data_IF_299179070566
#
_entry.id   IF_299179070566
#
_cell.length_a   1.000
_cell.length_b   1.000
_cell.length_c   1.000
_cell.angle_alpha   90.00
_cell.angle_beta   90.00
_cell.angle_gamma   90.00
#
_symmetry.space_group_name_H-M   'P 1'
#
loop_
_entity.id
_entity.type
_entity.pdbx_description
1 polymer ?
#
# COMPACT_ATOMS: atom_id res chain seq x y z
N UNK A 1 3.05 39.20 -26.67
CA UNK A 1 4.20 38.46 -26.33
C UNK A 1 3.63 36.93 -25.66
N UNK A 2 4.51 36.36 -27.04
CA UNK A 2 4.32 34.88 -27.17
C UNK A 2 5.32 33.75 -26.11
N UNK A 3 4.59 33.36 -25.79
CA UNK A 3 5.53 32.15 -24.25
C UNK A 3 5.52 31.10 -25.01
N UNK A 4 7.27 31.21 -25.36
CA UNK A 4 7.25 29.49 -26.00
C UNK A 4 8.00 29.18 -24.99
N UNK A 5 7.10 27.88 -24.42
CA UNK A 5 7.06 27.13 -23.47
C UNK A 5 8.81 25.65 -24.30
N UNK A 6 9.45 25.82 -23.02
CA UNK A 6 10.43 24.85 -23.37
C UNK A 6 10.12 23.09 -23.65
N UNK A 7 9.86 23.09 -25.12
CA UNK A 7 10.03 21.38 -25.25
C UNK A 7 10.70 20.45 -23.77
N UNK A 8 9.80 19.91 -22.82
CA UNK A 8 10.65 19.55 -22.38
C UNK A 8 11.95 17.97 -23.02
N UNK A 9 13.23 18.25 -22.98
CA UNK A 9 13.73 17.31 -23.37
C UNK A 9 13.22 15.81 -22.71
N UNK A 10 13.18 15.27 -22.63
CA UNK A 10 12.63 13.96 -21.68
C UNK A 10 14.11 12.84 -22.05
N UNK A 11 14.74 12.86 -21.39
CA UNK A 11 15.88 12.17 -21.43
C UNK A 11 15.33 11.14 -20.84
N UNK A 12 14.91 9.90 -21.20
CA UNK A 12 14.61 9.15 -19.96
C UNK A 12 14.88 8.53 -18.46
N UNK A 13 16.55 8.90 -18.84
CA UNK A 13 17.57 8.62 -18.06
C UNK A 13 17.00 9.34 -16.58
N UNK A 14 16.81 10.92 -16.97
CA UNK A 14 16.70 11.80 -15.67
C UNK A 14 15.50 11.57 -14.82
N UNK A 15 14.14 10.77 -15.65
CA UNK A 15 13.02 10.65 -14.71
C UNK A 15 13.52 9.56 -13.80
N UNK A 16 14.48 8.76 -14.00
CA UNK A 16 14.29 7.57 -13.60
C UNK A 16 14.78 8.04 -11.91
N UNK A 17 15.93 8.75 -11.75
CA UNK A 17 16.54 9.85 -10.86
C UNK A 17 15.67 10.23 -9.90
N UNK A 18 14.80 11.16 -10.49
CA UNK A 18 13.97 12.01 -9.67
C UNK A 18 12.65 11.51 -9.06
N UNK A 19 12.47 10.00 -9.48
CA UNK A 19 11.29 9.02 -9.21
C UNK A 19 11.80 7.58 -8.12
N UNK A 20 12.89 7.76 -7.93
CA UNK A 20 13.64 6.52 -7.40
C UNK A 20 13.04 6.46 -5.82
N UNK A 21 12.75 7.38 -5.20
CA UNK A 21 12.28 7.13 -3.58
C UNK A 21 10.95 6.85 -3.75
N UNK A 22 9.84 6.70 -4.90
CA UNK A 22 8.53 6.33 -5.00
C UNK A 22 8.65 4.92 -4.92
N UNK A 23 9.99 4.22 -5.30
CA UNK A 23 9.87 2.63 -5.64
C UNK A 23 10.58 2.12 -3.89
N UNK A 24 10.94 3.34 -3.38
CA UNK A 24 11.26 2.66 -1.91
C UNK A 24 10.15 2.90 -1.18
N UNK A 25 9.16 4.25 -1.33
CA UNK A 25 7.77 4.28 -0.34
C UNK A 25 6.90 2.87 -1.11
N UNK A 26 6.79 2.48 -2.30
CA UNK A 26 5.97 1.07 -2.40
C UNK A 26 6.30 -0.09 -1.49
N UNK A 27 7.93 -0.14 -2.05
CA UNK A 27 8.37 -1.40 -1.39
C UNK A 27 8.20 -1.40 0.32
N UNK A 28 8.27 -0.57 1.43
CA UNK A 28 8.11 0.00 2.67
C UNK A 28 6.74 -0.40 2.64
N UNK A 29 5.85 0.07 1.72
CA UNK A 29 4.15 0.17 2.26
C UNK A 29 3.57 -1.59 1.51
N UNK A 30 4.25 -1.96 0.52
CA UNK A 30 4.18 -3.52 0.30
C UNK A 30 4.65 -4.68 1.45
N UNK A 31 5.89 -4.68 2.00
CA UNK A 31 6.43 -5.39 2.96
C UNK A 31 5.04 -4.91 4.65
N UNK A 32 4.69 -3.78 4.86
CA UNK A 32 3.36 -3.04 5.43
C UNK A 32 2.20 -4.36 5.36
N UNK A 33 1.71 -4.22 4.10
CA UNK A 33 0.61 -5.14 4.36
C UNK A 33 0.88 -6.48 4.08
N UNK A 34 2.11 -6.86 3.29
CA UNK A 34 2.24 -8.35 3.90
C UNK A 34 2.60 -8.55 5.21
N UNK A 35 3.04 -7.56 6.29
CA UNK A 35 3.19 -8.25 7.99
C UNK A 35 2.12 -8.10 8.76
N UNK A 36 1.05 -7.05 8.28
CA UNK A 36 -0.43 -7.07 8.77
C UNK A 36 -1.20 -8.39 8.30
N UNK A 37 -0.79 -8.84 6.85
CA UNK A 37 -1.90 -9.70 6.59
C UNK A 37 -1.31 -11.27 6.78
N UNK A 38 0.38 -11.35 7.09
CA UNK A 38 0.76 -12.57 7.49
C UNK A 38 0.63 -12.89 9.13
N UNK A 39 0.58 -11.69 10.02
CA UNK A 39 0.02 -11.35 11.16
C UNK A 39 -1.20 -12.20 11.74
N UNK A 40 -2.31 -11.40 10.92
CA UNK A 40 -3.52 -11.74 11.10
C UNK A 40 -3.86 -13.32 10.55
N UNK A 41 -3.18 -13.51 9.83
CA UNK A 41 -3.06 -15.12 9.17
C UNK A 41 -2.78 -16.32 10.04
N UNK A 42 -1.60 -16.19 10.40
CA UNK A 42 -1.03 -16.67 11.26
C UNK A 42 -2.02 -16.81 12.39
N UNK A 43 -2.38 -15.81 13.06
CA UNK A 43 -3.58 -15.71 14.40
C UNK A 43 -4.63 -16.83 13.96
N UNK A 44 -5.61 -16.62 12.87
CA UNK A 44 -6.62 -17.35 12.35
C UNK A 44 -5.76 -18.89 12.19
N UNK A 45 -4.45 -19.10 11.71
CA UNK A 45 -4.10 -20.71 11.76
C UNK A 45 -3.93 -21.32 13.00
N UNK A 46 -3.26 -20.47 14.28
CA UNK A 46 -3.35 -20.84 15.77
C UNK A 46 -4.75 -21.22 16.22
N UNK A 47 -5.71 -20.17 16.01
CA UNK A 47 -6.93 -20.44 17.07
C UNK A 47 -7.79 -21.08 15.85
N UNK A 48 -8.05 -22.07 15.50
CA UNK A 48 -8.19 -23.15 14.65
C UNK A 48 -8.83 -22.89 13.14
N UNK A 49 -8.58 -23.42 12.30
CA UNK A 49 -8.82 -23.95 11.05
C UNK A 49 -9.63 -22.46 10.42
N UNK A 50 -9.87 -21.61 10.63
CA UNK A 50 -10.50 -20.32 10.12
C UNK A 50 -9.93 -19.46 9.35
N UNK A 51 -11.00 -19.11 8.09
CA UNK A 51 -10.40 -18.62 6.74
C UNK A 51 -10.96 -16.69 7.37
N UNK A 52 -9.73 -15.96 7.03
CA UNK A 52 -9.55 -14.81 7.32
C UNK A 52 -10.79 -13.82 6.42
N UNK A 53 -11.99 -13.45 7.70
CA UNK A 53 -12.59 -12.57 6.62
C UNK A 53 -12.93 -11.57 7.18
N UNK A 54 -11.94 -10.63 6.81
CA UNK A 54 -12.01 -8.98 7.07
C UNK A 54 -13.52 -8.12 6.79
N UNK A 55 -13.75 -7.48 7.88
CA UNK A 55 -14.93 -6.44 7.28
C UNK A 55 -14.44 -5.10 7.70
N UNK A 56 -14.23 -4.38 7.01
CA UNK A 56 -13.59 -3.28 6.85
C UNK A 56 -14.99 -2.04 7.14
N UNK A 57 -15.22 -1.10 7.94
CA UNK A 57 -16.45 -0.42 8.53
C UNK A 57 -15.49 0.59 8.63
N UNK A 58 -16.39 1.68 7.81
CA UNK A 58 -15.13 3.20 8.18
C UNK A 58 -16.46 3.70 8.39
N UNK A 59 -16.68 3.99 9.41
CA UNK A 59 -17.52 5.05 10.31
C UNK A 59 -16.81 6.52 10.70
N UNK A 60 -17.48 7.67 11.08
CA UNK A 60 -17.30 9.01 11.16
C UNK A 60 -16.58 9.28 12.45
N UNK A 61 -16.38 8.15 13.26
CA UNK A 61 -15.65 8.04 14.53
C UNK A 61 -14.49 7.29 14.27
N UNK A 62 -14.45 6.66 13.65
CA UNK A 62 -12.94 5.82 13.46
C UNK A 62 -12.69 4.73 12.56
N UNK A 63 -12.02 4.32 12.11
CA UNK A 63 -11.69 3.16 11.52
C UNK A 63 -11.58 1.23 12.49
N UNK A 64 -12.70 1.07 12.18
CA UNK A 64 -13.02 -0.34 12.98
C UNK A 64 -12.73 -1.48 11.68
N UNK A 65 -11.56 -2.17 12.11
CA UNK A 65 -11.10 -3.45 11.57
C UNK A 65 -11.95 -5.01 12.53
N UNK A 66 -12.70 -5.45 11.68
CA UNK A 66 -13.64 -6.33 12.75
C UNK A 66 -12.81 -7.94 11.46
N UNK A 67 -11.79 -8.05 12.60
CA UNK A 67 -10.93 -9.40 12.22
C UNK A 67 -11.55 -10.56 12.45
N UNK A 68 -12.67 -10.79 11.88
CA UNK A 68 -12.98 -12.27 12.06
C UNK A 68 -12.41 -13.65 11.43
N UNK A 69 -11.99 -14.56 12.34
CA UNK A 69 -11.84 -15.90 11.79
C UNK A 69 -12.88 -16.76 11.81
N UNK A 70 -13.20 -17.08 10.49
CA UNK A 70 -14.63 -18.25 10.23
C UNK A 70 -13.88 -19.64 9.66
#
# INVERSE_FOLDING_TARGET
>A
MSYSSPAAIYDASSLVEDHAWFVVLLAVLMTFAFTLFAAMAAWCFFAKDRKFSGKWNWNRSGVSLNVECK
#
